data_IF_317281489196
#
_entry.id   IF_317281489196
#
_cell.length_a   1.000
_cell.length_b   1.000
_cell.length_c   1.000
_cell.angle_alpha   90.00
_cell.angle_beta   90.00
_cell.angle_gamma   90.00
#
_symmetry.space_group_name_H-M   'P 1'
#
loop_
_entity.id
_entity.type
_entity.pdbx_description
1 polymer ?
#
# COMPACT_ATOMS: atom_id res chain seq x y z
N UNK A 1 2.11 -18.92 -15.01
CA UNK A 1 2.33 -17.40 -14.17
C UNK A 1 1.90 -17.22 -12.41
N UNK A 2 2.82 -17.11 -11.58
CA UNK A 2 2.84 -16.94 -10.26
C UNK A 2 1.80 -16.43 -9.58
N UNK A 3 1.42 -16.44 -8.10
CA UNK A 3 0.97 -15.80 -7.40
C UNK A 3 1.56 -14.32 -7.01
N UNK A 4 2.69 -14.38 -6.65
CA UNK A 4 3.61 -13.02 -6.32
C UNK A 4 3.98 -12.30 -7.73
N UNK A 5 3.89 -12.77 -8.74
CA UNK A 5 4.54 -12.16 -10.05
C UNK A 5 2.73 -11.07 -11.23
N UNK A 6 1.37 -11.60 -9.85
CA UNK A 6 0.40 -11.25 -10.45
C UNK A 6 0.56 -9.81 -9.37
N UNK A 7 0.91 -10.25 -7.63
CA UNK A 7 0.96 -8.87 -6.59
C UNK A 7 2.15 -7.81 -6.99
N UNK A 8 3.24 -8.51 -7.79
CA UNK A 8 3.99 -7.24 -8.36
C UNK A 8 4.03 -6.14 -8.62
N UNK A 9 3.31 -5.73 -9.07
CA UNK A 9 2.85 -4.24 -9.65
C UNK A 9 2.75 -2.90 -8.10
N UNK A 10 1.48 -4.28 -7.59
CA UNK A 10 1.15 -3.64 -6.42
C UNK A 10 2.47 -3.58 -4.89
N UNK A 11 2.94 -4.75 -5.34
CA UNK A 11 3.99 -4.68 -3.89
C UNK A 11 5.78 -3.77 -4.57
N UNK A 12 5.41 -3.24 -5.78
CA UNK A 12 6.42 -2.30 -5.80
C UNK A 12 6.26 -1.18 -5.41
N UNK A 13 5.27 -0.91 -5.47
CA UNK A 13 4.68 0.71 -5.32
C UNK A 13 4.91 0.52 -4.18
N UNK A 14 3.97 -0.20 -3.33
CA UNK A 14 4.37 -0.33 -1.97
C UNK A 14 5.99 -0.39 -1.54
N UNK A 15 6.51 -0.75 -2.29
CA UNK A 15 8.43 -0.80 -1.88
C UNK A 15 8.65 0.44 -1.65
N UNK A 16 8.36 1.25 -3.03
CA UNK A 16 8.69 2.70 -3.35
C UNK A 16 8.28 3.81 -2.06
N UNK A 17 7.27 2.96 -1.48
CA UNK A 17 6.60 4.36 -0.15
C UNK A 17 6.93 3.30 1.32
N UNK A 18 8.18 2.60 1.07
CA UNK A 18 8.30 1.69 2.36
C UNK A 18 7.26 1.09 3.04
N UNK A 19 6.57 0.23 2.19
CA UNK A 19 5.19 0.05 2.83
C UNK A 19 5.81 -1.99 2.52
N UNK A 20 6.51 -2.13 1.89
CA UNK A 20 6.88 -3.30 1.44
C UNK A 20 8.25 -3.53 1.24
N UNK A 21 9.01 -4.35 1.16
CA UNK A 21 10.48 -4.36 0.81
C UNK A 21 10.79 -4.58 -0.76
N UNK A 22 11.93 -3.82 -1.12
CA UNK A 22 12.58 -4.69 -2.58
C UNK A 22 13.00 -5.43 -2.80
N UNK A 23 12.48 -6.75 -2.99
CA UNK A 23 13.51 -7.49 -3.39
C UNK A 23 14.40 -7.45 -4.78
N UNK A 24 15.76 -6.59 -4.82
CA UNK A 24 16.21 -7.16 -5.86
C UNK A 24 17.63 -6.82 -5.58
N UNK A 25 18.26 -8.19 -6.39
CA UNK A 25 17.65 -9.34 -7.25
C UNK A 25 16.77 -10.08 -7.04
N UNK A 26 15.80 -10.68 -7.56
CA UNK A 26 14.38 -11.17 -7.25
C UNK A 26 14.88 -12.47 -6.66
N UNK A 27 14.99 -13.01 -5.48
CA UNK A 27 15.34 -14.39 -4.81
C UNK A 27 16.47 -14.10 -3.30
N UNK A 28 16.96 -12.82 -2.92
CA UNK A 28 17.60 -12.65 -2.41
C UNK A 28 17.03 -11.44 -1.01
N UNK A 29 16.39 -11.82 -0.08
CA UNK A 29 15.74 -10.79 1.15
C UNK A 29 16.89 -9.62 1.42
N UNK A 30 17.05 -8.84 0.73
CA UNK A 30 17.83 -7.75 1.69
C UNK A 30 17.20 -7.00 2.61
N UNK A 31 16.29 -7.26 3.47
CA UNK A 31 15.32 -7.08 4.37
C UNK A 31 16.26 -6.11 4.93
N UNK A 32 17.19 -5.94 5.58
CA UNK A 32 18.21 -5.18 6.14
C UNK A 32 18.17 -3.62 5.20
N UNK A 33 18.77 -3.72 4.79
CA UNK A 33 19.22 -2.51 3.38
C UNK A 33 17.59 -1.67 2.91
N UNK A 34 16.86 -2.09 2.45
CA UNK A 34 15.59 -1.68 2.11
C UNK A 34 15.26 -1.43 3.69
N UNK A 35 15.04 -1.64 4.84
CA UNK A 35 14.97 -1.42 5.96
C UNK A 35 15.51 0.05 6.80
N UNK A 36 16.69 0.27 6.52
CA UNK A 36 17.41 1.26 6.83
C UNK A 36 17.32 2.89 5.46
N UNK A 37 16.85 2.35 4.42
CA UNK A 37 16.60 2.88 3.87
C UNK A 37 15.62 3.88 3.88
N UNK A 38 14.50 2.95 4.04
CA UNK A 38 13.02 3.10 4.75
C UNK A 38 13.06 4.45 6.05
N UNK A 39 13.67 3.80 6.86
CA UNK A 39 13.89 4.75 8.29
C UNK A 39 14.81 5.81 8.12
N UNK A 40 16.10 5.95 7.54
CA UNK A 40 16.80 7.13 6.76
C UNK A 40 15.53 7.60 5.97
N UNK A 41 14.92 7.50 4.80
CA UNK A 41 14.29 8.54 4.62
C UNK A 41 13.14 9.18 5.53
N UNK A 42 12.38 8.16 6.26
CA UNK A 42 11.80 8.81 6.80
C UNK A 42 11.93 9.41 8.00
N UNK A 43 13.22 9.72 8.79
CA UNK A 43 13.71 9.99 9.53
C UNK A 43 14.41 11.46 8.94
N UNK A 44 14.62 11.32 7.77
CA UNK A 44 14.96 12.91 6.98
C UNK A 44 14.21 13.70 6.80
N UNK A 45 12.70 12.99 6.10
CA UNK A 45 11.72 13.77 6.41
C UNK A 45 10.96 14.32 7.47
N UNK A 46 11.08 13.45 8.51
CA UNK A 46 10.66 13.82 9.90
C UNK A 46 11.23 15.69 10.46
N UNK A 47 12.83 14.92 10.57
CA UNK A 47 13.69 16.09 11.07
C UNK A 47 13.42 17.43 10.14
N UNK A 48 13.49 17.52 8.68
CA UNK A 48 13.53 18.90 7.87
C UNK A 48 12.38 19.03 7.61
N UNK A 49 11.31 19.00 7.89
CA UNK A 49 9.77 18.80 7.43
C UNK A 49 8.81 18.83 8.45
N UNK A 50 8.54 18.17 8.92
CA UNK A 50 7.50 18.11 10.38
C UNK A 50 7.42 18.04 11.30
N UNK A 51 8.88 18.03 11.73
CA UNK A 51 9.38 18.20 13.04
C UNK A 51 9.04 20.13 13.59
N UNK A 52 9.81 20.67 12.59
CA UNK A 52 9.68 22.16 12.37
C UNK A 52 8.28 22.91 12.69
N UNK A 53 7.42 21.79 11.86
CA UNK A 53 6.23 22.69 11.55
C UNK A 53 5.32 22.21 12.62
N UNK A 54 5.67 20.75 13.72
CA UNK A 54 5.11 20.05 14.85
C UNK A 54 5.38 21.52 16.15
N UNK A 55 6.67 22.04 15.89
CA UNK A 55 7.06 22.82 16.78
C UNK A 55 6.26 24.08 17.07
N UNK A 56 6.12 24.74 15.53
CA UNK A 56 5.72 25.76 15.24
C UNK A 56 3.71 25.64 15.82
N UNK A 57 3.03 24.78 15.64
CA UNK A 57 1.74 24.53 15.36
C UNK A 57 1.76 23.93 16.91
N UNK A 58 2.74 23.57 17.96
CA UNK A 58 2.84 22.80 19.10
C UNK A 58 2.75 24.25 20.03
N UNK A 59 4.20 25.01 20.27
CA UNK A 59 4.27 25.92 20.67
C UNK A 59 3.30 27.46 20.33
N UNK A 60 3.25 27.99 19.25
CA UNK A 60 2.89 29.26 18.86
C UNK A 60 1.26 29.13 19.14
N UNK A 61 0.54 27.97 18.42
CA UNK A 61 -1.06 27.87 17.90
C UNK A 61 -1.97 27.35 18.74
N UNK A 62 -0.87 26.41 19.77
CA UNK A 62 -1.18 25.74 21.47
C UNK A 62 -2.30 24.47 20.49
N UNK A 63 -2.58 24.18 18.48
CA UNK A 63 -3.49 24.00 18.52
C UNK A 63 -2.47 21.87 17.77
N UNK A 64 -3.31 21.17 17.77
CA UNK A 64 -3.01 19.78 17.20
C UNK A 64 -3.57 20.15 15.58
N UNK A 65 -3.06 20.01 14.84
CA UNK A 65 -3.98 20.15 13.47
C UNK A 65 -3.81 18.48 13.23
N UNK A 66 -5.03 18.15 12.30
CA UNK A 66 -5.22 16.77 11.84
C UNK A 66 -3.93 16.03 11.29
N UNK A 67 -3.28 17.06 9.99
CA UNK A 67 -1.94 16.04 9.38
C UNK A 67 -0.90 16.24 10.28
N UNK A 68 -1.05 16.57 11.64
CA UNK A 68 0.24 15.82 12.72
C UNK A 68 0.00 14.64 12.60
N UNK A 69 -1.18 14.37 13.35
CA UNK A 69 -1.74 13.15 14.19
C UNK A 69 -1.45 12.22 12.39
N UNK A 70 -2.02 12.50 11.47
CA UNK A 70 -1.63 11.77 10.10
C UNK A 70 -0.18 11.45 9.78
N UNK A 71 0.42 12.24 10.08
CA UNK A 71 1.89 12.03 10.10
C UNK A 71 2.63 10.93 11.21
N UNK A 72 2.06 10.93 12.48
CA UNK A 72 2.64 10.08 13.54
C UNK A 72 2.18 8.78 13.12
N UNK A 73 0.35 8.53 13.07
CA UNK A 73 0.07 7.36 12.46
C UNK A 73 0.55 6.82 11.34
N UNK A 74 1.29 7.62 10.02
CA UNK A 74 1.99 6.92 9.30
C UNK A 74 3.38 6.36 9.69
N UNK A 75 4.03 6.73 10.69
CA UNK A 75 5.15 6.01 11.29
C UNK A 75 4.78 5.36 11.80
N UNK A 76 3.82 5.35 12.76
CA UNK A 76 3.50 3.87 12.78
C UNK A 76 3.25 2.98 12.39
N UNK A 77 2.82 3.01 11.22
CA UNK A 77 1.80 2.21 10.22
C UNK A 77 3.46 1.45 9.88
N UNK A 78 4.19 2.38 9.39
CA UNK A 78 5.51 2.24 8.91
C UNK A 78 6.79 0.90 9.47
N UNK A 79 6.40 1.17 10.85
CA UNK A 79 7.26 0.60 11.78
C UNK A 79 6.41 -1.27 11.97
N UNK A 80 5.01 -0.89 12.44
CA UNK A 80 4.44 -2.37 12.35
C UNK A 80 4.68 -2.65 10.97
N UNK A 81 4.61 -2.01 9.40
CA UNK A 81 5.07 -3.06 8.35
C UNK A 81 6.26 -3.59 7.88
N UNK A 82 7.21 -2.74 9.04
CA UNK A 82 8.50 -3.61 8.86
C UNK A 82 8.53 -4.47 10.41
N UNK A 83 7.78 -4.15 11.27
CA UNK A 83 8.05 -5.77 12.50
C UNK A 83 6.95 -6.98 11.44
N UNK A 84 6.06 -6.66 10.56
CA UNK A 84 5.10 -7.45 10.00
C UNK A 84 5.42 -8.41 8.62
N UNK A 85 6.58 -7.84 8.17
CA UNK A 85 7.05 -8.38 6.55
C UNK A 85 6.98 -9.85 6.81
N UNK A 86 7.69 -9.61 7.61
CA UNK A 86 7.94 -11.26 7.90
C UNK A 86 6.97 -12.63 7.90
N UNK A 87 5.87 -12.24 8.37
CA UNK A 87 4.40 -12.46 9.04
C UNK A 87 3.94 -12.97 7.19
N UNK A 88 3.67 -11.38 6.91
CA UNK A 88 3.28 -11.12 5.39
C UNK A 88 4.15 -12.07 4.37
N UNK A 89 5.11 -12.26 4.29
CA UNK A 89 5.90 -13.06 3.58
C UNK A 89 5.77 -14.48 3.55
N UNK A 90 5.00 -15.16 5.11
CA UNK A 90 4.90 -16.18 4.83
C UNK A 90 3.53 -16.55 4.98
N UNK A 91 2.21 -15.60 4.64
CA UNK A 91 0.97 -15.95 4.75
C UNK A 91 1.21 -16.03 3.17
N UNK A 92 2.15 -14.88 2.27
CA UNK A 92 1.86 -15.09 0.58
C UNK A 92 2.39 -16.52 0.45
N UNK A 93 3.47 -17.27 1.03
CA UNK A 93 3.88 -18.38 0.76
C UNK A 93 3.01 -19.53 1.01
N UNK A 94 2.41 -19.18 1.94
CA UNK A 94 0.88 -20.41 2.42
C UNK A 94 -0.30 -19.85 1.63
N UNK A 95 -0.29 -18.84 1.08
CA UNK A 95 -1.13 -18.69 0.27
C UNK A 95 -1.20 -19.29 -1.30
N UNK A 96 0.23 -19.22 -1.75
CA UNK A 96 0.70 -19.90 -2.61
C UNK A 96 0.37 -21.67 -2.82
N UNK A 97 0.69 -22.37 -1.82
CA UNK A 97 0.64 -23.63 -1.23
C UNK A 97 -0.95 -23.95 -1.40
N UNK A 98 -2.11 -23.00 -1.30
CA UNK A 98 -3.32 -23.60 -1.00
C UNK A 98 -3.90 -22.91 -2.25
N UNK A 99 -2.90 -22.06 -3.51
CA UNK A 99 -3.53 -22.21 -4.75
C UNK A 99 -2.95 -23.36 -5.74
N UNK A 100 -1.73 -23.92 -5.31
CA UNK A 100 -1.55 -25.18 -5.89
C UNK A 100 -2.39 -26.50 -5.61
N UNK A 101 -2.81 -26.63 -4.40
CA UNK A 101 -4.15 -27.44 -4.14
C UNK A 101 -5.14 -26.81 -4.36
N UNK A 102 -5.91 -25.97 -4.54
CA UNK A 102 -6.83 -25.75 -5.72
C UNK A 102 -6.93 -26.12 -6.64
N UNK A 103 -5.80 -25.82 -7.92
CA UNK A 103 -4.99 -26.05 -9.13
C UNK A 103 -5.23 -27.50 -8.96
N UNK A 104 -4.91 -28.29 -8.22
CA UNK A 104 -4.65 -30.09 -8.25
C UNK A 104 -6.64 -30.73 -7.96
N UNK A 105 -7.33 -30.00 -7.23
CA UNK A 105 -8.39 -29.67 -7.33
C UNK A 105 -9.47 -29.60 -8.66
N UNK A 106 -8.49 -28.95 -9.78
CA UNK A 106 -9.50 -29.24 -11.07
C UNK A 106 -9.62 -27.35 -11.40
N UNK A 107 -9.37 -26.34 -10.38
CA UNK A 107 -9.74 -24.92 -10.81
C UNK A 107 -8.57 -24.04 -11.96
N UNK A 108 -9.27 -23.85 -13.22
CA UNK A 108 -8.45 -22.77 -13.70
C UNK A 108 -8.07 -22.09 -13.32
N UNK A 109 -6.56 -21.39 -13.22
CA UNK A 109 -5.96 -20.52 -12.90
C UNK A 109 -6.19 -19.06 -13.46
N UNK A 110 -6.71 -18.12 -12.62
CA UNK A 110 -7.30 -16.90 -13.11
C UNK A 110 -6.20 -15.84 -12.85
N UNK A 111 -4.94 -15.92 -13.16
CA UNK A 111 -3.89 -14.76 -12.42
C UNK A 111 -3.78 -13.72 -13.32
N UNK A 112 -3.88 -14.17 -14.46
CA UNK A 112 -4.27 -12.71 -15.35
C UNK A 112 -5.08 -11.81 -15.38
N UNK A 113 -6.81 -12.41 -14.27
CA UNK A 113 -7.29 -11.74 -14.34
C UNK A 113 -7.42 -10.60 -12.84
N UNK A 114 -6.97 -11.54 -12.15
CA UNK A 114 -5.97 -11.05 -11.14
C UNK A 114 -5.24 -9.91 -10.89
N UNK A 115 -4.15 -10.16 -11.80
CA UNK A 115 -3.16 -9.23 -12.36
C UNK A 115 -3.84 -8.04 -12.91
N UNK A 116 -4.57 -7.90 -13.71
CA UNK A 116 -5.29 -6.91 -14.67
C UNK A 116 -6.66 -6.32 -13.36
N UNK A 117 -6.90 -6.77 -12.40
CA UNK A 117 -7.64 -6.23 -11.32
C UNK A 117 -6.49 -5.69 -10.08
N UNK A 118 -5.33 -5.76 -9.78
CA UNK A 118 -4.83 -5.06 -9.17
C UNK A 118 -3.44 -4.12 -10.33
N UNK A 119 -3.64 -3.87 -11.22
CA UNK A 119 -3.07 -2.92 -12.27
C UNK A 119 -4.04 -1.72 -12.22
N UNK A 120 -5.24 -2.22 -12.14
CA UNK A 120 -6.52 -0.94 -11.99
C UNK A 120 -6.78 -0.42 -10.79
N UNK A 121 -6.57 -0.97 -9.96
CA UNK A 121 -5.87 -0.42 -8.17
C UNK A 121 -4.76 0.75 -8.27
N UNK A 122 -3.99 -0.03 -8.78
CA UNK A 122 -2.66 0.85 -9.05
C UNK A 122 -2.84 1.91 -10.18
N UNK A 123 -3.51 2.11 -10.76
CA UNK A 123 -4.01 2.98 -11.24
C UNK A 123 -4.55 3.73 -10.85
N UNK A 124 -5.93 3.25 -10.20
CA UNK A 124 -6.74 4.27 -9.46
C UNK A 124 -6.25 5.37 -8.09
N UNK A 125 -5.20 4.63 -7.54
CA UNK A 125 -4.44 5.24 -6.68
C UNK A 125 -3.74 6.47 -7.25
N UNK A 126 -2.92 5.94 -8.49
CA UNK A 126 -2.24 7.09 -9.09
C UNK A 126 -3.09 8.45 -9.62
N UNK A 127 -4.06 8.02 -9.82
CA UNK A 127 -5.26 8.89 -10.44
C UNK A 127 -5.50 9.49 -9.31
N UNK A 128 -5.56 9.43 -8.11
CA UNK A 128 -6.04 9.98 -6.80
C UNK A 128 -5.41 10.76 -6.23
N UNK A 129 -3.52 10.38 -6.19
CA UNK A 129 -2.97 11.18 -6.12
C UNK A 129 -3.18 12.45 -7.05
N UNK A 130 -3.06 12.27 -8.15
CA UNK A 130 -2.70 13.55 -9.36
C UNK A 130 -4.04 14.46 -9.02
N UNK A 131 -5.71 13.72 -8.74
CA UNK A 131 -6.48 14.46 -8.08
C UNK A 131 -6.16 15.59 -6.94
N UNK A 132 -5.78 14.74 -6.21
CA UNK A 132 -5.83 15.84 -4.89
C UNK A 132 -4.88 16.60 -5.18
N UNK A 133 -3.98 17.00 -5.74
CA UNK A 133 -2.57 17.45 -6.01
C UNK A 133 -3.36 18.79 -6.90
N UNK A 134 -4.16 18.15 -7.99
CA UNK A 134 -4.73 19.36 -8.95
C UNK A 134 -5.79 20.22 -7.68
N UNK A 135 -6.61 19.45 -7.31
CA UNK A 135 -7.55 19.92 -6.55
C UNK A 135 -7.10 21.11 -5.23
N UNK A 136 -5.70 20.78 -4.90
CA UNK A 136 -5.17 21.45 -3.69
C UNK A 136 -4.60 22.59 -4.38
N UNK A 137 -3.92 22.61 -5.88
CA UNK A 137 -3.32 23.55 -6.40
C UNK A 137 -4.53 24.91 -6.89
N UNK A 138 -5.76 24.41 -7.40
CA UNK A 138 -6.71 25.01 -7.43
C UNK A 138 -7.29 25.78 -6.50
N UNK A 139 -6.93 25.34 -5.28
CA UNK A 139 -7.81 26.11 -4.44
C UNK A 139 -6.33 27.17 -3.75
N UNK A 140 -5.31 26.99 -3.74
CA UNK A 140 -3.97 27.60 -4.05
C UNK A 140 -4.07 29.02 -4.89
N UNK A 141 -4.29 28.43 -6.02
CA UNK A 141 -4.56 30.00 -7.20
C UNK A 141 -6.12 30.80 -6.63
N UNK A 142 -7.15 29.85 -6.04
CA UNK A 142 -8.28 30.92 -5.77
C UNK A 142 -8.36 31.29 -4.70
N UNK A 143 -7.37 31.51 -3.73
CA UNK A 143 -6.72 32.01 -2.38
C UNK A 143 -5.93 33.22 -3.23
N UNK A 144 -4.89 33.12 -3.82
CA UNK A 144 -3.89 33.61 -3.84
C UNK A 144 -4.00 34.72 -4.77
N UNK A 145 -5.11 34.66 -5.36
CA UNK A 145 -5.81 35.90 -6.34
C UNK A 145 -4.87 36.59 -7.31
N UNK A 146 -3.30 35.93 -7.61
CA UNK A 146 -2.49 36.58 -8.21
C UNK A 146 -1.78 35.64 -9.24
N UNK A 147 -1.05 36.04 -9.94
CA UNK A 147 -0.03 35.27 -11.10
C UNK A 147 1.05 34.93 -10.20
N UNK A 148 0.92 33.76 -10.08
CA UNK A 148 2.01 33.08 -9.21
C UNK A 148 3.46 32.97 -9.97
N UNK A 149 4.46 33.18 -9.54
CA UNK A 149 5.46 32.86 -10.35
C UNK A 149 5.93 31.50 -11.12
N UNK A 150 6.68 31.31 -11.67
CA UNK A 150 6.96 29.40 -12.01
C UNK A 150 7.88 28.87 -10.73
N UNK A 151 8.79 29.53 -9.99
CA UNK A 151 9.39 29.05 -9.15
C UNK A 151 8.27 28.94 -7.60
N UNK A 152 7.27 29.68 -7.39
CA UNK A 152 6.33 30.01 -6.30
C UNK A 152 5.78 28.68 -6.53
N UNK A 153 4.87 28.79 -8.28
CA UNK A 153 4.55 27.26 -8.07
C UNK A 153 5.06 25.84 -8.07
N UNK A 154 6.01 25.92 -8.31
CA UNK A 154 7.02 24.69 -7.60
C UNK A 154 7.25 24.36 -6.72
N UNK A 155 7.77 25.27 -6.13
CA UNK A 155 7.69 25.14 -4.32
C UNK A 155 6.48 25.27 -3.61
N UNK A 156 5.62 25.50 -3.74
CA UNK A 156 4.33 25.33 -3.38
C UNK A 156 3.61 23.70 -3.84
N UNK A 157 3.76 23.60 -4.64
CA UNK A 157 3.35 21.71 -5.36
C UNK A 157 4.42 20.83 -4.95
N UNK A 158 5.35 21.42 -4.08
CA UNK A 158 6.49 20.15 -3.26
C UNK A 158 5.78 20.45 -2.11
N UNK A 159 5.39 21.75 -1.64
CA UNK A 159 5.45 21.25 -0.05
C UNK A 159 4.18 20.96 0.12
N UNK A 160 3.41 21.16 -0.93
CA UNK A 160 1.22 20.40 -1.05
C UNK A 160 2.06 18.63 -1.36
N UNK A 161 2.35 18.13 -2.11
CA UNK A 161 2.87 16.95 -2.54
C UNK A 161 3.60 16.55 -0.69
N UNK A 162 4.36 16.93 -0.16
CA UNK A 162 4.82 16.83 1.33
C UNK A 162 3.88 16.64 2.59
N UNK A 163 2.68 17.69 2.31
CA UNK A 163 1.88 17.32 3.27
C UNK A 163 0.75 16.50 3.23
N UNK A 164 0.85 15.95 1.57
CA UNK A 164 -0.28 14.92 1.59
C UNK A 164 0.29 13.47 1.55
N UNK A 165 1.82 13.20 1.28
CA UNK A 165 2.46 12.28 1.29
C UNK A 165 1.80 10.99 2.30
N UNK A 166 1.90 11.85 3.70
CA UNK A 166 1.11 10.68 4.75
C UNK A 166 0.33 10.07 4.63
N UNK A 167 -0.98 11.08 3.66
CA UNK A 167 -2.29 10.40 3.63
C UNK A 167 -2.01 9.28 2.48
N UNK A 168 -1.11 9.69 1.32
CA UNK A 168 -0.93 8.71 -0.01
C UNK A 168 -0.90 7.17 0.98
N UNK A 169 0.13 7.45 1.59
CA UNK A 169 1.30 6.08 2.03
C UNK A 169 0.19 5.23 2.86
N UNK A 170 -0.69 6.00 3.37
CA UNK A 170 -1.92 5.41 4.70
C UNK A 170 -2.67 4.81 3.27
N UNK A 171 -3.55 5.62 2.36
CA UNK A 171 -4.36 4.99 1.60
C UNK A 171 -3.90 3.86 0.46
N UNK A 172 -2.35 3.38 0.41
CA UNK A 172 -1.95 2.47 0.04
C UNK A 172 -1.66 1.87 0.65
N UNK A 173 -1.26 1.89 2.13
CA UNK A 173 -1.17 0.47 3.15
C UNK A 173 -2.77 0.04 3.43
N UNK A 174 -3.47 0.78 2.92
CA UNK A 174 -5.39 0.19 3.38
C UNK A 174 -5.47 -0.55 1.61
N UNK A 175 -5.05 -0.11 0.82
CA UNK A 175 -5.38 -0.81 -0.60
C UNK A 175 -4.58 -2.31 -0.62
N UNK A 176 -3.19 -2.28 0.14
CA UNK A 176 -2.53 -3.86 0.26
C UNK A 176 -3.16 -4.56 1.07
N UNK A 177 -3.51 -4.00 2.16
CA UNK A 177 -4.59 -5.14 2.94
C UNK A 177 -5.65 -5.23 2.35
N UNK A 178 -6.42 -4.50 2.20
CA UNK A 178 -7.36 -4.92 1.59
C UNK A 178 -7.63 -5.70 0.19
N UNK A 179 -6.36 -5.90 -0.34
CA UNK A 179 -5.89 -6.92 -1.79
C UNK A 179 -5.89 -8.10 -1.45
N UNK A 180 -5.14 -8.18 -0.38
CA UNK A 180 -4.77 -9.49 0.16
C UNK A 180 -5.90 -10.23 0.98
N UNK A 181 -6.69 -9.16 2.08
CA UNK A 181 -7.68 -9.83 2.78
C UNK A 181 -8.81 -10.15 1.74
N UNK A 182 -8.80 -9.28 0.56
CA UNK A 182 -9.74 -10.03 -0.18
C UNK A 182 -9.53 -10.93 -1.34
N UNK A 183 -7.98 -11.45 -1.23
CA UNK A 183 -7.50 -12.54 -2.01
C UNK A 183 -7.35 -13.60 -0.74
N UNK A 184 -7.16 -13.82 0.13
CA UNK A 184 -7.75 -14.88 0.91
C UNK A 184 -9.28 -15.38 1.12
N UNK A 185 -9.94 -14.11 1.60
CA UNK A 185 -11.38 -14.42 1.63
C UNK A 185 -12.04 -15.25 0.12
N UNK A 186 -11.28 -15.32 -0.67
CA UNK A 186 -11.53 -15.67 -2.12
C UNK A 186 -11.02 -17.37 -2.07
N UNK A 187 -10.03 -17.17 -1.67
CA UNK A 187 -9.82 -18.79 -1.51
C UNK A 187 -10.39 -19.55 -0.67
N UNK A 188 -10.63 -19.25 0.67
CA UNK A 188 -11.31 -19.23 1.27
C UNK A 188 -12.42 -20.12 1.35
N UNK A 189 -13.72 -19.16 0.40
CA UNK A 189 -14.99 -19.12 0.17
C UNK A 189 -14.94 -20.47 -1.22
N UNK A 190 -13.90 -20.29 -1.91
CA UNK A 190 -13.93 -21.12 -3.11
C UNK A 190 -13.23 -22.77 -2.56
N UNK A 191 -12.12 -22.58 -1.75
CA UNK A 191 -12.20 -23.80 -0.82
C UNK A 191 -13.30 -24.54 -0.43
N UNK A 192 -13.98 -23.98 0.72
CA UNK A 192 -14.82 -24.27 1.61
C UNK A 192 -16.46 -24.96 0.63
N UNK A 193 -16.40 -24.17 -0.28
CA UNK A 193 -17.35 -24.11 -1.49
C UNK A 193 -17.00 -25.99 -2.33
N UNK A 194 -15.50 -26.04 -2.89
CA UNK A 194 -15.59 -27.55 -3.42
C UNK A 194 -15.45 -28.58 -2.50
N UNK A 195 -14.73 -28.16 -0.92
CA UNK A 195 -15.20 -29.37 0.21
C UNK A 195 -16.28 -29.90 0.06
N UNK A 196 -17.06 -28.62 0.45
CA UNK A 196 -18.86 -29.22 0.96
C UNK A 196 -19.09 -29.89 -0.56
N UNK A 197 -18.87 -29.78 -1.60
CA UNK A 197 -19.51 -30.50 -2.92
C UNK A 197 -18.91 -31.98 -3.04
N UNK A 198 -17.82 -31.99 -2.75
CA UNK A 198 -16.96 -33.21 -2.18
C UNK A 198 -17.85 -34.53 -1.44
N UNK A 199 -17.87 -33.51 -0.28
CA UNK A 199 -18.50 -34.01 0.73
C UNK A 199 -19.98 -34.73 0.38
N UNK A 200 -20.91 -33.82 -0.14
CA UNK A 200 -22.15 -34.28 -1.06
C UNK A 200 -22.16 -35.66 -1.70
N UNK A 201 -20.83 -35.36 -2.69
CA UNK A 201 -20.55 -35.91 -3.72
C UNK A 201 -20.26 -37.59 -3.03
N UNK A 202 -19.26 -37.73 -2.13
CA UNK A 202 -18.75 -38.65 -1.78
C UNK A 202 -20.49 -39.38 -0.74
N UNK A 203 -20.87 -38.90 -0.20
CA UNK A 203 -22.19 -39.14 0.06
C UNK A 203 -23.17 -39.66 -0.29
N UNK A 204 -23.26 -38.97 -1.82
CA UNK A 204 -24.62 -39.93 -2.70
C UNK A 204 -23.66 -41.43 -3.11
N UNK A 205 -22.70 -41.42 -3.21
CA UNK A 205 -22.16 -42.37 -3.78
C UNK A 205 -21.62 -43.64 -2.48
N UNK A 206 -21.75 -43.22 -1.61
CA UNK A 206 -21.76 -44.68 -0.75
C UNK A 206 -23.34 -44.71 0.22
N UNK A 207 -24.49 -44.10 -0.32
CA UNK A 207 -25.47 -44.61 -0.30
C UNK A 207 -26.72 -45.17 -1.48
#
# INVERSE_FOLDING_TARGET
MTLERALAPLMTIGGFCNLAMFEYPLGQPRTYVSCLYGLAKWSLLIYFYYYPGYIYSFQIERKMFMADVVSLLTIILILVSMCRFKELKMCLRELAIVDHTLEALGTPKEYQRLRNWIIRITIGWIVHVFYQLAYNYYNLLFYLKNDINFTEFVHWTYVMFLNCYPSYVIALSALISAAILGLVLYMCIHLLCKLFLLTLCVKMFTE
#
